data_IF_112016646005
#
_entry.id   IF_112016646005
#
_cell.length_a   1.000
_cell.length_b   1.000
_cell.length_c   1.000
_cell.angle_alpha   90.00
_cell.angle_beta   90.00
_cell.angle_gamma   90.00
#
_symmetry.space_group_name_H-M   'P 1'
#
loop_
_entity.id
_entity.type
_entity.pdbx_description
1 polymer ?
#
# COMPACT_ATOMS: atom_id res chain seq x y z
N UNK A 1 37.13 15.18 -17.18
CA UNK A 1 36.20 15.74 -17.47
C UNK A 1 35.95 16.63 -16.58
N UNK A 2 35.57 17.55 -17.23
CA UNK A 2 35.56 18.97 -16.35
C UNK A 2 34.03 19.39 -15.57
N UNK A 3 33.07 18.53 -16.35
CA UNK A 3 31.48 18.42 -16.03
C UNK A 3 31.23 16.66 -16.12
N UNK A 4 30.20 16.58 -15.15
CA UNK A 4 29.57 15.38 -14.99
C UNK A 4 28.07 15.60 -14.92
N UNK A 5 26.92 15.16 -16.04
CA UNK A 5 25.65 15.16 -15.88
C UNK A 5 25.14 13.58 -15.46
N UNK A 6 24.66 13.69 -14.57
CA UNK A 6 24.35 12.27 -13.96
C UNK A 6 22.34 12.37 -13.91
N UNK A 7 21.67 11.40 -14.95
CA UNK A 7 20.66 11.32 -14.94
C UNK A 7 20.26 9.70 -14.02
N UNK A 8 18.97 9.54 -14.81
CA UNK A 8 18.23 8.06 -13.47
C UNK A 8 17.69 9.03 -12.70
N UNK A 9 18.16 9.54 -11.48
CA UNK A 9 17.94 9.90 -10.31
C UNK A 9 16.38 10.82 -10.72
N UNK A 10 15.54 11.01 -10.35
CA UNK A 10 14.43 11.73 -10.30
C UNK A 10 13.99 13.35 -9.41
N UNK A 11 14.77 12.62 -8.19
CA UNK A 11 15.33 13.36 -6.98
C UNK A 11 16.48 14.58 -7.51
N UNK A 12 16.33 16.07 -7.94
CA UNK A 12 17.53 17.23 -7.35
C UNK A 12 18.34 16.49 -6.50
N UNK A 13 19.63 16.63 -7.33
CA UNK A 13 20.69 17.26 -5.62
C UNK A 13 21.34 18.43 -6.18
N UNK A 14 22.01 18.77 -5.08
CA UNK A 14 22.90 20.06 -5.29
C UNK A 14 24.05 19.70 -5.77
N UNK A 15 24.13 20.75 -7.00
CA UNK A 15 25.63 21.08 -7.41
C UNK A 15 26.47 20.38 -6.23
N UNK A 16 27.70 19.77 -7.00
CA UNK A 16 29.13 19.52 -5.90
C UNK A 16 30.05 19.72 -7.04
N UNK A 17 31.58 19.98 -6.13
CA UNK A 17 32.61 20.26 -7.08
C UNK A 17 33.50 19.02 -6.31
N UNK A 18 33.61 18.01 -7.40
CA UNK A 18 34.34 16.45 -7.04
C UNK A 18 35.97 16.38 -7.61
N UNK A 19 36.98 16.43 -7.05
CA UNK A 19 38.53 16.58 -7.67
C UNK A 19 38.72 17.58 -8.72
N UNK A 20 37.68 18.61 -8.94
CA UNK A 20 37.73 19.84 -9.96
C UNK A 20 37.23 19.27 -11.39
N UNK A 21 35.52 18.23 -10.54
CA UNK A 21 34.99 18.14 -11.52
C UNK A 21 33.84 18.54 -10.81
N UNK A 22 32.77 19.42 -11.84
CA UNK A 22 31.27 20.17 -11.55
C UNK A 22 30.80 18.55 -11.85
N UNK A 23 29.72 18.06 -10.56
CA UNK A 23 28.56 16.65 -10.35
C UNK A 23 27.36 17.65 -10.78
N UNK A 24 26.64 17.50 -11.31
CA UNK A 24 24.82 17.74 -11.65
C UNK A 24 24.13 16.50 -11.86
N UNK A 25 23.01 16.47 -10.84
CA UNK A 25 21.91 15.10 -10.70
C UNK A 25 20.75 16.66 -11.04
N UNK A 26 20.28 17.07 -11.97
CA UNK A 26 19.36 17.45 -12.05
C UNK A 26 18.18 17.68 -11.62
N UNK A 27 17.66 16.26 -11.38
CA UNK A 27 16.21 15.82 -11.43
C UNK A 27 15.51 15.33 -12.55
N UNK A 28 14.20 15.17 -12.51
CA UNK A 28 13.12 15.49 -12.91
C UNK A 28 12.58 17.36 -13.16
N UNK A 29 11.94 17.05 -14.66
CA UNK A 29 10.91 18.60 -14.81
C UNK A 29 9.64 18.69 -14.80
N UNK A 30 9.31 16.98 -13.95
CA UNK A 30 7.45 16.78 -13.32
C UNK A 30 7.74 15.73 -12.26
N UNK A 31 6.86 15.41 -11.69
CA UNK A 31 6.52 14.17 -10.93
C UNK A 31 7.06 13.18 -12.18
N UNK A 32 7.57 11.72 -11.49
CA UNK A 32 7.52 10.56 -12.17
C UNK A 32 6.87 9.40 -11.32
N UNK A 33 6.72 9.57 -10.24
CA UNK A 33 6.28 9.11 -9.14
C UNK A 33 5.31 10.38 -8.20
N UNK A 34 4.32 9.09 -7.66
CA UNK A 34 3.29 9.82 -6.91
C UNK A 34 4.03 10.34 -5.35
N UNK A 35 4.86 9.37 -4.52
CA UNK A 35 5.99 9.73 -3.68
C UNK A 35 7.05 10.88 -4.34
N UNK A 36 7.26 10.97 -5.25
CA UNK A 36 8.30 12.34 -5.76
C UNK A 36 7.76 13.76 -4.87
N UNK A 37 8.76 14.10 -4.05
CA UNK A 37 8.69 15.33 -3.55
C UNK A 37 10.28 16.41 -3.91
N UNK A 38 9.44 17.38 -4.03
CA UNK A 38 10.82 18.50 -3.90
C UNK A 38 10.48 19.76 -5.14
N UNK A 39 11.46 19.97 -5.15
CA UNK A 39 11.37 21.27 -7.12
C UNK A 39 11.74 20.38 -7.84
N UNK A 40 11.26 20.61 -9.15
CA UNK A 40 10.92 20.20 -10.49
C UNK A 40 11.76 21.51 -10.84
N UNK A 41 12.61 21.23 -12.04
CA UNK A 41 13.49 22.01 -13.00
C UNK A 41 14.48 21.93 -13.46
N UNK A 42 15.46 22.97 -14.25
CA UNK A 42 16.95 22.36 -15.09
C UNK A 42 17.85 23.14 -14.37
N UNK A 43 18.78 23.05 -14.67
CA UNK A 43 19.90 23.95 -14.42
C UNK A 43 20.24 24.33 -15.49
N UNK A 44 20.72 25.60 -16.01
CA UNK A 44 21.39 26.54 -16.50
C UNK A 44 23.02 26.98 -16.15
N UNK A 45 24.03 26.17 -16.82
CA UNK A 45 25.14 26.46 -16.46
C UNK A 45 25.86 27.74 -17.72
N UNK A 46 26.62 28.42 -16.92
CA UNK A 46 26.73 29.76 -17.01
C UNK A 46 28.46 29.72 -16.86
N UNK A 47 28.81 29.56 -17.75
CA UNK A 47 30.27 28.98 -17.94
C UNK A 47 31.02 27.93 -17.16
N UNK A 48 32.06 27.80 -16.35
CA UNK A 48 32.69 26.24 -16.18
C UNK A 48 32.67 26.79 -14.60
N UNK A 49 32.46 27.74 -13.74
CA UNK A 49 31.50 27.32 -12.39
C UNK A 49 30.65 27.73 -11.85
N UNK A 50 29.84 28.23 -12.67
CA UNK A 50 28.46 28.90 -12.23
C UNK A 50 27.02 27.76 -12.54
N UNK A 51 26.25 27.27 -11.89
CA UNK A 51 24.98 26.74 -12.45
C UNK A 51 23.69 27.42 -11.09
N UNK A 52 22.97 27.61 -11.82
CA UNK A 52 21.76 28.42 -11.40
C UNK A 52 20.55 27.15 -11.84
N UNK A 53 20.05 26.34 -10.91
CA UNK A 53 18.54 26.15 -10.52
C UNK A 53 17.57 26.95 -11.15
N UNK A 54 16.74 26.58 -12.20
CA UNK A 54 15.41 27.21 -12.26
C UNK A 54 14.45 26.32 -12.32
N UNK A 55 13.44 26.52 -10.98
CA UNK A 55 12.39 25.46 -10.96
C UNK A 55 11.44 26.01 -12.15
N UNK A 56 10.69 24.96 -12.38
CA UNK A 56 9.96 24.98 -13.14
C UNK A 56 8.19 24.55 -12.36
N UNK A 57 7.57 25.11 -12.58
CA UNK A 57 5.65 24.99 -11.81
C UNK A 57 5.38 23.58 -12.96
N UNK A 58 5.01 22.74 -11.84
CA UNK A 58 4.24 21.34 -12.44
C UNK A 58 3.23 21.57 -12.88
N UNK A 59 2.56 20.75 -14.17
CA UNK A 59 1.25 20.58 -14.73
C UNK A 59 0.37 19.94 -13.31
N UNK A 60 0.83 18.97 -12.73
CA UNK A 60 -0.13 19.05 -11.75
C UNK A 60 0.66 18.64 -9.89
N UNK A 61 0.22 19.46 -9.38
CA UNK A 61 0.14 19.42 -7.89
C UNK A 61 0.16 18.70 -7.39
N UNK A 62 0.84 17.33 -7.05
CA UNK A 62 1.01 16.26 -5.96
C UNK A 62 0.94 16.72 -4.39
N UNK A 63 -0.26 16.07 -4.10
CA UNK A 63 -0.04 16.56 -2.00
C UNK A 63 -0.48 14.86 -1.70
N UNK A 64 0.93 14.42 -1.09
CA UNK A 64 0.54 13.14 0.14
C UNK A 64 0.20 13.69 0.76
N UNK A 65 -0.95 13.01 1.77
CA UNK A 65 -1.50 13.22 2.83
C UNK A 65 -1.26 11.72 3.50
N UNK A 66 -0.65 11.91 4.91
CA UNK A 66 0.10 10.68 5.87
C UNK A 66 -1.12 10.78 6.78
N UNK A 67 -1.75 9.55 7.05
CA UNK A 67 -2.32 9.11 8.57
C UNK A 67 -1.74 8.06 9.07
N UNK A 68 -1.16 8.31 9.66
CA UNK A 68 -0.33 7.35 10.55
C UNK A 68 -0.63 7.37 11.96
N UNK A 69 -1.02 5.92 12.77
CA UNK A 69 -1.45 5.59 13.74
C UNK A 69 -0.26 5.48 14.94
N UNK A 70 0.72 5.76 14.59
CA UNK A 70 1.99 5.70 15.12
C UNK A 70 2.10 4.29 16.18
N UNK A 71 1.99 3.48 15.74
CA UNK A 71 1.98 2.12 16.88
C UNK A 71 1.33 1.99 17.73
N UNK A 72 0.01 3.00 17.52
CA UNK A 72 -1.37 2.39 18.48
C UNK A 72 -2.27 2.38 17.50
N UNK A 73 -2.95 1.15 18.44
CA UNK A 73 -4.57 0.68 17.88
C UNK A 73 -5.12 1.75 17.36
N UNK A 74 -6.23 1.71 16.47
CA UNK A 74 -6.97 2.87 16.44
C UNK A 74 -8.29 1.82 16.33
N UNK A 75 -9.30 1.95 16.32
CA UNK A 75 -10.61 1.62 15.08
C UNK A 75 -10.51 1.74 14.03
N UNK A 76 -11.17 1.30 13.16
CA UNK A 76 -11.38 1.19 11.27
C UNK A 76 -11.80 3.11 11.65
N UNK A 77 -12.54 3.36 12.43
CA UNK A 77 -13.60 4.81 11.83
C UNK A 77 -12.34 5.90 11.99
N UNK A 78 -11.73 5.72 13.16
CA UNK A 78 -10.37 6.38 13.19
C UNK A 78 -9.40 6.36 11.76
N UNK A 79 -9.00 5.94 10.94
CA UNK A 79 -8.42 6.11 9.89
C UNK A 79 -9.23 6.56 8.67
N UNK A 80 -10.34 6.03 8.58
CA UNK A 80 -11.45 6.79 7.43
C UNK A 80 -11.34 8.51 7.90
N UNK A 81 -11.80 8.68 9.41
CA UNK A 81 -12.43 9.93 9.62
C UNK A 81 -11.31 10.91 9.64
N UNK A 82 -9.73 10.42 9.84
CA UNK A 82 -8.40 11.45 10.23
C UNK A 82 -8.53 11.54 8.19
N UNK A 83 -8.36 10.87 7.71
CA UNK A 83 -7.93 10.65 5.72
C UNK A 83 -8.93 11.65 5.18
N UNK A 84 -10.49 11.47 5.71
CA UNK A 84 -11.32 11.94 5.01
C UNK A 84 -11.30 13.88 5.37
N UNK A 85 -11.03 14.12 6.58
CA UNK A 85 -10.63 15.61 7.62
C UNK A 85 -10.08 15.86 6.61
N UNK A 86 -8.41 15.22 5.93
CA UNK A 86 -7.19 16.07 5.88
C UNK A 86 -7.50 16.42 4.03
N UNK A 87 -8.31 15.36 3.65
CA UNK A 87 -8.45 15.40 2.28
C UNK A 87 -9.75 16.24 2.06
N UNK A 88 -10.75 16.92 2.76
CA UNK A 88 -11.81 17.42 3.01
C UNK A 88 -10.73 19.28 2.99
N UNK A 89 -9.85 18.93 4.11
CA UNK A 89 -9.31 20.71 4.21
C UNK A 89 -8.64 20.83 3.22
N UNK A 90 -7.62 20.08 2.67
CA UNK A 90 -7.22 20.49 1.07
C UNK A 90 -7.88 20.30 0.03
N UNK A 91 -9.23 19.73 0.03
CA UNK A 91 -10.34 19.80 -1.38
C UNK A 91 -10.62 21.91 -1.04
N UNK A 92 -11.05 22.00 0.17
CA UNK A 92 -11.18 23.60 0.50
C UNK A 92 -10.07 24.76 0.53
N UNK A 93 -9.12 24.28 0.35
CA UNK A 93 -7.80 24.81 0.01
C UNK A 93 -7.53 25.66 -1.32
N UNK A 94 -7.51 24.09 -2.11
CA UNK A 94 -7.38 23.52 -3.06
C UNK A 94 -7.78 24.49 -4.87
N UNK A 95 -9.39 24.93 -3.85
CA UNK A 95 -10.21 25.48 -5.36
C UNK A 95 -9.50 26.59 -5.46
N UNK A 96 -8.88 27.21 -4.65
CA UNK A 96 -7.85 28.64 -4.92
C UNK A 96 -7.03 28.61 -5.81
N UNK A 97 -6.87 27.65 -5.99
CA UNK A 97 -5.26 27.53 -6.83
C UNK A 97 -5.44 27.04 -8.53
N UNK A 98 -4.46 27.57 -9.02
CA UNK A 98 -4.51 27.69 -10.56
C UNK A 98 -4.49 26.59 -10.95
N UNK A 99 -3.63 25.53 -10.27
CA UNK A 99 -3.38 23.62 -11.15
C UNK A 99 -4.20 22.70 -10.46
N UNK A 100 -4.49 21.71 -11.34
CA UNK A 100 -5.07 20.92 -10.84
C UNK A 100 -4.24 20.02 -9.81
N UNK A 101 -5.12 18.64 -9.14
CA UNK A 101 -4.04 18.08 -8.26
C UNK A 101 -4.56 16.37 -7.98
N UNK A 102 -3.26 16.30 -7.88
CA UNK A 102 -3.49 14.40 -7.63
C UNK A 102 -2.98 14.34 -6.11
N UNK A 103 -4.09 13.66 -5.10
CA UNK A 103 -4.05 13.33 -4.29
C UNK A 103 -3.25 11.77 -3.82
N UNK A 104 -1.93 11.92 -3.21
CA UNK A 104 -1.96 10.04 -2.45
C UNK A 104 -2.06 10.19 -1.09
N UNK A 105 -3.15 9.30 -0.59
CA UNK A 105 -3.54 9.13 0.40
C UNK A 105 -2.72 7.82 1.20
N UNK A 106 -2.05 8.00 2.45
CA UNK A 106 -0.94 6.73 2.76
C UNK A 106 -1.39 6.98 4.49
N UNK A 107 -1.65 5.28 4.55
CA UNK A 107 -2.62 4.70 5.66
C UNK A 107 -1.24 3.67 6.75
N UNK A 108 -1.32 4.26 7.63
CA UNK A 108 0.23 3.54 8.30
C UNK A 108 -0.56 3.21 9.82
N UNK A 109 -0.29 2.07 10.33
CA UNK A 109 -0.71 2.00 11.58
C UNK A 109 -1.21 0.68 11.85
N UNK A 110 -1.50 0.43 13.20
CA UNK A 110 -2.67 -1.12 13.68
C UNK A 110 -4.20 -0.69 13.92
N UNK A 111 -5.00 -1.54 13.29
CA UNK A 111 -6.44 -1.07 13.78
C UNK A 111 -6.71 -3.17 14.49
N UNK A 112 -8.09 -3.02 15.54
CA UNK A 112 -8.65 -4.04 15.76
C UNK A 112 -9.60 -4.46 15.27
N UNK A 113 -10.12 -3.67 13.98
CA UNK A 113 -10.73 -4.50 12.90
C UNK A 113 -10.05 -5.22 11.96
N UNK A 114 -11.04 -4.84 10.68
CA UNK A 114 -10.71 -5.54 9.40
C UNK A 114 -9.92 -3.77 8.50
N UNK A 115 -8.56 -4.43 8.07
CA UNK A 115 -8.14 -3.55 7.70
C UNK A 115 -8.65 -3.01 6.11
N UNK A 116 -8.98 -4.41 5.18
CA UNK A 116 -9.98 -3.82 4.32
C UNK A 116 -10.89 -3.26 4.12
N UNK A 117 -11.90 -3.44 5.43
CA UNK A 117 -12.84 -2.15 5.20
C UNK A 117 -12.34 -1.25 5.62
N UNK A 118 -11.44 -0.86 6.35
CA UNK A 118 -10.68 0.84 6.10
C UNK A 118 -10.70 1.13 4.80
N UNK A 119 -10.11 0.37 3.55
CA UNK A 119 -10.11 0.61 2.31
C UNK A 119 -11.08 0.84 2.04
N UNK A 120 -12.48 0.28 1.63
CA UNK A 120 -13.60 0.45 1.37
C UNK A 120 -14.30 1.15 1.85
N UNK A 121 -14.46 1.69 3.14
CA UNK A 121 -15.21 3.18 3.51
C UNK A 121 -14.69 4.31 3.25
N UNK A 122 -13.12 4.43 3.13
CA UNK A 122 -12.48 5.62 2.90
C UNK A 122 -12.65 5.74 1.37
N UNK A 123 -12.58 5.06 0.37
CA UNK A 123 -12.91 4.82 -1.17
C UNK A 123 -14.47 5.44 -1.17
N UNK A 124 -15.64 4.87 -0.43
CA UNK A 124 -17.15 5.63 -1.19
C UNK A 124 -16.63 7.00 -0.66
N UNK A 125 -16.19 7.56 0.19
CA UNK A 125 -16.22 9.03 0.97
C UNK A 125 -15.34 9.73 0.15
N UNK A 126 -14.45 9.29 -0.48
CA UNK A 126 -13.32 10.12 -1.12
C UNK A 126 -13.84 10.04 -2.36
N UNK A 127 -14.89 9.13 -3.53
CA UNK A 127 -15.57 9.27 -4.40
C UNK A 127 -16.45 10.68 -4.24
N UNK A 128 -17.01 10.86 -3.30
CA UNK A 128 -17.91 12.14 -3.42
C UNK A 128 -17.31 13.65 -3.12
N UNK A 129 -15.84 13.00 -2.45
CA UNK A 129 -15.25 14.40 -2.35
C UNK A 129 -14.56 14.92 -3.59
N UNK A 130 -13.95 14.25 -4.50
CA UNK A 130 -13.72 14.42 -5.89
C UNK A 130 -15.07 14.75 -7.10
N UNK A 131 -15.97 14.14 -6.50
CA UNK A 131 -17.17 14.51 -7.43
C UNK A 131 -17.27 16.28 -7.41
N UNK A 132 -17.28 16.71 -6.20
CA UNK A 132 -17.35 17.90 -5.63
C UNK A 132 -16.18 18.63 -5.64
N UNK A 133 -15.58 18.29 -6.08
CA UNK A 133 -13.80 18.60 -5.97
C UNK A 133 -13.48 18.91 -7.00
N UNK A 134 -13.80 20.01 -8.02
CA UNK A 134 -12.96 19.53 -9.72
C UNK A 134 -11.80 20.00 -10.06
N UNK A 135 -11.31 20.45 -8.85
CA UNK A 135 -9.79 20.45 -8.77
C UNK A 135 -8.85 19.58 -8.13
N UNK A 136 -9.42 18.11 -8.17
CA UNK A 136 -8.69 17.05 -7.56
C UNK A 136 -8.91 15.82 -9.10
N UNK A 137 -7.85 15.63 -9.65
CA UNK A 137 -8.32 14.80 -11.24
C UNK A 137 -8.21 13.27 -10.26
N UNK A 138 -7.12 13.13 -9.61
CA UNK A 138 -7.08 11.61 -8.64
C UNK A 138 -6.73 11.39 -7.60
N UNK A 139 -7.03 10.22 -6.95
CA UNK A 139 -6.46 9.96 -5.68
C UNK A 139 -5.82 8.45 -5.83
N UNK A 140 -4.97 8.51 -5.07
CA UNK A 140 -4.17 6.97 -4.99
C UNK A 140 -4.31 7.01 -3.03
N UNK A 141 -4.27 5.51 -3.41
CA UNK A 141 -4.93 5.13 -1.63
C UNK A 141 -3.95 3.97 -1.57
N UNK A 142 -3.05 4.30 -0.59
CA UNK A 142 -2.22 3.07 -0.23
C UNK A 142 -2.83 2.61 1.38
N UNK A 143 -3.45 1.76 1.41
CA UNK A 143 -3.68 1.14 2.90
C UNK A 143 -2.42 0.17 3.45
N UNK A 144 -1.73 0.40 4.52
CA UNK A 144 -0.79 -0.27 4.95
C UNK A 144 -1.08 -0.34 7.07
N UNK A 145 -2.54 -0.19 6.88
CA UNK A 145 -2.97 -0.58 8.14
C UNK A 145 -2.76 -2.02 8.45
N UNK A 146 -2.14 -2.45 9.44
CA UNK A 146 -2.52 -3.59 9.71
C UNK A 146 -3.31 -4.13 10.97
N UNK A 147 -3.45 -5.66 11.07
CA UNK A 147 -4.29 -5.85 12.01
C UNK A 147 -3.80 -6.62 13.30
N UNK A 148 -4.32 -5.62 14.16
CA UNK A 148 -2.78 -5.76 15.85
C UNK A 148 -3.76 -7.46 15.71
N UNK A 149 -4.41 -8.07 15.66
CA UNK A 149 -4.91 -9.54 16.03
C UNK A 149 -3.72 -10.47 15.28
N UNK A 150 -3.42 -10.00 14.44
CA UNK A 150 -2.85 -10.87 13.63
C UNK A 150 -1.18 -11.25 14.23
N UNK A 151 -0.50 -9.77 13.92
CA UNK A 151 0.68 -9.63 15.18
C UNK A 151 0.65 -10.45 16.20
N UNK A 152 -0.17 -10.81 16.81
CA UNK A 152 0.17 -11.73 18.25
C UNK A 152 0.55 -12.92 17.29
N UNK A 153 -0.16 -13.17 16.61
CA UNK A 153 0.04 -14.55 15.55
C UNK A 153 1.88 -14.74 15.11
N UNK A 154 2.68 -14.64 16.03
CA UNK A 154 4.03 -15.10 15.26
C UNK A 154 4.41 -16.23 15.75
N UNK A 155 3.78 -16.78 14.69
CA UNK A 155 3.97 -18.84 14.44
C UNK A 155 5.64 -18.62 14.05
N UNK A 156 6.15 -19.08 15.17
CA UNK A 156 7.73 -19.63 15.32
C UNK A 156 7.62 -21.16 14.86
N UNK A 157 7.25 -21.06 14.36
CA UNK A 157 7.11 -23.09 13.66
C UNK A 157 6.98 -23.42 12.76
N UNK A 158 7.51 -24.19 12.15
CA UNK A 158 7.98 -24.96 11.04
C UNK A 158 6.44 -25.24 10.38
N UNK A 159 6.29 -25.78 8.93
CA UNK A 159 5.22 -25.48 7.92
C UNK A 159 3.63 -26.54 8.50
N UNK A 160 4.80 -27.90 9.10
CA UNK A 160 3.20 -29.07 10.06
C UNK A 160 2.97 -28.33 11.58
N UNK A 161 3.87 -27.98 12.08
CA UNK A 161 3.28 -27.66 13.54
C UNK A 161 2.45 -25.76 13.08
N UNK A 162 2.93 -24.92 12.59
CA UNK A 162 2.35 -23.68 12.38
C UNK A 162 0.34 -24.15 11.74
N UNK A 163 0.07 -25.15 10.90
CA UNK A 163 -0.64 -26.01 10.51
C UNK A 163 -1.85 -26.24 11.67
N UNK A 164 -1.05 -26.97 12.67
CA UNK A 164 -2.04 -27.49 13.96
C UNK A 164 -2.48 -26.32 14.87
N UNK A 165 -1.19 -25.57 15.49
CA UNK A 165 -1.86 -24.19 16.28
C UNK A 165 -2.82 -23.54 15.87
N UNK A 166 -2.83 -23.16 13.92
CA UNK A 166 -4.09 -22.61 14.08
C UNK A 166 -5.16 -23.61 13.79
N UNK A 167 -5.14 -24.55 13.54
CA UNK A 167 -6.61 -25.36 13.94
C UNK A 167 -7.21 -26.03 14.97
N UNK A 168 -6.40 -25.68 15.51
CA UNK A 168 -6.40 -25.42 17.40
C UNK A 168 -7.43 -24.83 17.68
N UNK A 169 -7.74 -23.41 17.38
CA UNK A 169 -9.09 -22.46 17.16
C UNK A 169 -10.22 -23.03 16.80
N UNK A 170 -10.20 -23.90 15.52
CA UNK A 170 -11.52 -24.45 15.86
C UNK A 170 -12.28 -25.26 16.88
N UNK A 171 -11.45 -25.50 18.04
CA UNK A 171 -12.21 -26.29 19.35
C UNK A 171 -12.50 -27.80 18.60
N UNK A 172 -13.89 -28.16 18.94
CA UNK A 172 -14.28 -29.72 18.20
C UNK A 172 -13.60 -29.50 16.71
N UNK A 173 -13.65 -29.27 16.31
CA UNK A 173 -13.57 -29.25 14.67
C UNK A 173 -12.25 -29.32 14.37
N UNK A 174 -11.21 -29.12 15.04
CA UNK A 174 -9.95 -28.97 14.92
C UNK A 174 -9.23 -30.19 14.49
N UNK A 175 -10.08 -31.64 14.85
CA UNK A 175 -9.44 -32.69 14.02
C UNK A 175 -10.04 -32.97 12.90
N UNK A 176 -11.12 -32.45 12.73
CA UNK A 176 -11.93 -32.46 11.50
C UNK A 176 -11.23 -31.69 10.23
N UNK A 177 -10.39 -30.84 10.73
CA UNK A 177 -10.15 -29.60 9.68
C UNK A 177 -8.71 -30.04 9.67
N UNK A 178 -8.19 -30.75 10.33
CA UNK A 178 -6.81 -31.72 9.93
C UNK A 178 -6.95 -32.62 9.12
N UNK A 179 -7.42 -33.58 9.27
CA UNK A 179 -7.66 -34.63 7.95
C UNK A 179 -7.98 -33.86 6.72
N UNK A 180 -8.58 -32.74 6.79
CA UNK A 180 -9.06 -32.13 5.36
C UNK A 180 -7.31 -31.61 4.90
N UNK A 181 -6.58 -31.11 5.41
CA UNK A 181 -5.28 -30.63 5.19
C UNK A 181 -4.53 -31.93 4.75
N UNK A 182 -4.52 -32.99 5.91
CA UNK A 182 -3.62 -34.42 5.26
C UNK A 182 -4.31 -34.51 3.75
N UNK A 183 -5.69 -34.70 3.92
CA UNK A 183 -6.09 -35.37 2.37
C UNK A 183 -5.81 -34.29 1.26
N UNK A 184 -5.45 -33.19 1.74
CA UNK A 184 -5.71 -32.25 0.47
C UNK A 184 -4.06 -32.73 -0.05
N UNK A 185 -3.04 -32.49 0.86
CA UNK A 185 -1.83 -32.91 0.56
C UNK A 185 -1.46 -34.24 0.11
N UNK A 186 -2.33 -35.56 0.61
CA UNK A 186 -2.11 -36.69 -0.25
C UNK A 186 -2.40 -36.25 -1.64
N UNK A 187 -3.71 -35.94 -1.86
CA UNK A 187 -4.40 -35.19 -2.93
C UNK A 187 -3.44 -34.45 -4.16
N UNK A 188 -3.07 -33.03 -3.64
CA UNK A 188 -1.90 -32.45 -4.28
C UNK A 188 -0.95 -33.22 -4.54
N UNK A 189 0.04 -34.03 -4.15
CA UNK A 189 0.65 -35.49 -4.73
C UNK A 189 0.61 -36.30 -5.78
N UNK A 190 -1.05 -36.67 -5.54
CA UNK A 190 -1.39 -37.55 -6.72
C UNK A 190 -2.00 -37.30 -8.08
N UNK A 191 -2.42 -35.64 -7.44
CA UNK A 191 -3.57 -35.20 -8.99
C UNK A 191 -3.24 -33.99 -9.40
N UNK A 192 -2.24 -32.95 -8.51
CA UNK A 192 -1.72 -31.74 -8.92
C UNK A 192 -1.94 -31.75 -10.60
N UNK A 193 -2.29 -30.69 -11.22
CA UNK A 193 -1.84 -30.57 -12.27
C UNK A 193 -0.16 -29.90 -12.64
N UNK A 194 0.29 -30.64 -13.83
CA UNK A 194 1.80 -30.61 -13.50
C UNK A 194 2.26 -29.13 -13.76
N UNK A 195 1.33 -28.57 -14.35
CA UNK A 195 2.16 -27.17 -14.62
C UNK A 195 1.37 -25.84 -13.79
N UNK A 196 0.66 -26.44 -12.82
CA UNK A 196 0.01 -25.02 -11.82
C UNK A 196 0.34 -25.71 -10.42
N UNK A 197 0.76 -27.12 -10.36
CA UNK A 197 0.46 -27.59 -8.91
C UNK A 197 -0.93 -27.59 -8.23
N UNK A 198 -2.19 -27.25 -8.81
CA UNK A 198 -3.09 -27.11 -8.10
C UNK A 198 -4.02 -28.54 -8.78
N UNK A 199 -4.99 -28.48 -7.55
CA UNK A 199 -5.64 -29.31 -7.97
C UNK A 199 -7.15 -28.94 -9.10
N UNK A 200 -7.67 -29.92 -9.33
CA UNK A 200 -8.54 -29.13 -10.31
C UNK A 200 -9.77 -28.74 -9.61
N UNK A 201 -10.98 -28.18 -10.11
CA UNK A 201 -11.98 -27.03 -9.63
C UNK A 201 -12.74 -28.31 -8.88
N UNK A 202 -12.92 -29.23 -9.84
CA UNK A 202 -13.79 -30.70 -9.26
C UNK A 202 -13.37 -31.34 -8.01
N UNK A 203 -12.21 -31.42 -8.38
CA UNK A 203 -10.94 -31.98 -7.09
C UNK A 203 -11.05 -31.30 -6.10
N UNK A 204 -11.21 -29.84 -5.87
CA UNK A 204 -10.73 -29.14 -4.85
C UNK A 204 -12.46 -28.43 -4.18
N UNK A 205 -13.57 -28.78 -4.80
CA UNK A 205 -14.79 -28.45 -4.44
C UNK A 205 -15.50 -29.50 -3.24
N UNK A 206 -14.74 -30.32 -2.99
CA UNK A 206 -14.95 -31.67 -2.22
C UNK A 206 -14.45 -30.85 -0.55
N UNK A 207 -13.43 -30.36 -0.47
CA UNK A 207 -12.02 -29.99 0.67
C UNK A 207 -12.63 -28.73 0.95
N UNK A 208 -13.82 -27.69 -0.23
CA UNK A 208 -14.28 -26.17 0.22
C UNK A 208 -15.08 -26.36 0.66
N UNK A 209 -16.49 -27.67 0.27
CA UNK A 209 -17.56 -27.79 0.99
C UNK A 209 -17.27 -28.44 2.33
N UNK A 210 -16.57 -29.20 2.71
CA UNK A 210 -16.24 -29.66 3.98
C UNK A 210 -15.50 -28.37 4.80
N UNK A 211 -14.87 -27.59 4.01
CA UNK A 211 -14.44 -26.40 5.26
C UNK A 211 -15.83 -25.00 5.14
N UNK A 212 -16.56 -25.23 4.72
CA UNK A 212 -17.52 -24.34 4.44
C UNK A 212 -18.34 -25.07 6.25
N UNK A 213 -18.68 -26.66 5.85
CA UNK A 213 -19.48 -27.00 6.87
C UNK A 213 -18.87 -26.62 8.44
N UNK A 214 -17.39 -26.48 8.09
CA UNK A 214 -16.38 -26.72 9.50
C UNK A 214 -16.72 -24.95 9.78
N UNK A 215 -16.70 -24.30 9.31
CA UNK A 215 -16.59 -22.70 9.84
C UNK A 215 -18.21 -22.52 10.19
N UNK A 216 -19.39 -22.83 9.09
CA UNK A 216 -20.84 -22.85 9.57
C UNK A 216 -21.07 -23.40 11.54
N UNK A 217 -20.67 -24.71 11.47
CA UNK A 217 -20.63 -25.04 12.39
C UNK A 217 -19.80 -24.67 13.90
N UNK A 218 -18.43 -23.85 13.31
CA UNK A 218 -17.75 -23.05 14.06
C UNK A 218 -18.65 -21.94 14.80
N UNK A 219 -19.50 -21.13 13.64
CA UNK A 219 -20.09 -19.85 13.90
C UNK A 219 -21.40 -19.92 14.84
N UNK A 220 -22.04 -21.31 14.61
CA UNK A 220 -23.34 -21.68 15.39
C UNK A 220 -22.88 -21.74 17.14
N UNK A 221 -21.59 -21.96 17.24
CA UNK A 221 -21.16 -22.64 18.63
C UNK A 221 -20.36 -21.16 19.60
N UNK A 222 -20.74 -19.65 18.93
CA UNK A 222 -20.37 -18.51 19.04
C UNK A 222 -21.99 -17.80 19.26
#
# INVERSE_FOLDING_TARGET
ADLIVAGHHHSRRASEMRDGTLVLTPGATEAIDLSDEGSYGVYILEGRDSTRFIPLKPLHKIQNIRVDSGQTVRPREWFVDRAAEEVNGYASTSQTEDSDSILRIVLLGLTDGDPYEVERSLKARLEKVTEDASKILHVDLVNRVEDARQQAIQTSVSGAGAASEILMQLGRMSGDAAKIVEEVSMMLDERASQTTGLLTASDRSLFVNRWIRILEEVEAEF
#
